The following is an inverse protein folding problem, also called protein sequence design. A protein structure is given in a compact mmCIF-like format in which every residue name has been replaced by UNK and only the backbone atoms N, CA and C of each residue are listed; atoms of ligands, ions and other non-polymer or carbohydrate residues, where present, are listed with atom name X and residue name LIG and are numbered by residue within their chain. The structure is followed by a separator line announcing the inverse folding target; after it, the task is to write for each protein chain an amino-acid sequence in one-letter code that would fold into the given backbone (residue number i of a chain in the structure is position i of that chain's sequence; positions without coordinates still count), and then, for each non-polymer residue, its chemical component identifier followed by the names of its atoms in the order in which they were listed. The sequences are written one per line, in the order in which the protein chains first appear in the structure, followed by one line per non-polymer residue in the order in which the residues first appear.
data_IF_788489666660
#
_entry.id   IF_788489666660
#
_cell.length_a   1.000
_cell.length_b   1.000
_cell.length_c   1.000
_cell.angle_alpha   90.00
_cell.angle_beta   90.00
_cell.angle_gamma   90.00
#
_symmetry.space_group_name_H-M   'P 1'
#
loop_
_entity.id
_entity.type
_entity.pdbx_description
1 polymer ?
#
# COMPACT_ATOMS: atom_id res chain seq x y z
N UNK A 1 -6.19 1.11 -9.07
CA UNK A 1 -7.83 0.94 -8.78
C UNK A 1 -8.28 2.26 -8.92
N UNK A 2 -9.19 2.84 -9.85
CA UNK A 2 -10.13 3.88 -9.97
C UNK A 2 -11.41 3.51 -9.16
N UNK A 3 -12.07 4.95 -8.64
CA UNK A 3 -12.77 4.94 -7.66
C UNK A 3 -13.91 3.57 -7.78
N UNK A 4 -14.24 3.62 -9.01
CA UNK A 4 -15.30 2.63 -10.19
C UNK A 4 -15.21 1.30 -9.41
N UNK A 5 -13.82 1.07 -9.34
CA UNK A 5 -12.94 -0.27 -8.87
C UNK A 5 -13.33 -0.75 -7.43
N UNK A 6 -12.89 0.54 -7.27
CA UNK A 6 -13.24 0.42 -5.40
C UNK A 6 -14.60 0.44 -4.92
N UNK A 7 -15.13 1.14 -5.02
CA UNK A 7 -16.84 1.16 -5.17
C UNK A 7 -17.44 -0.65 -4.99
N UNK A 8 -17.44 -1.19 -6.49
CA UNK A 8 -17.34 -2.52 -7.04
C UNK A 8 -16.82 -3.15 -5.68
N UNK A 9 -15.48 -2.99 -5.75
CA UNK A 9 -15.40 -4.18 -4.56
C UNK A 9 -15.69 -4.23 -3.02
N UNK A 10 -15.99 -2.62 -2.96
CA UNK A 10 -16.82 -2.65 -1.22
C UNK A 10 -18.09 -3.30 -1.36
N UNK A 11 -18.76 -3.00 -2.67
CA UNK A 11 -20.17 -3.03 -2.50
C UNK A 11 -20.48 -5.21 -3.07
N UNK A 12 -19.13 -5.82 -2.83
CA UNK A 12 -18.92 -6.85 -2.92
C UNK A 12 -18.67 -7.75 -1.78
N UNK A 13 -18.42 -7.06 -0.57
CA UNK A 13 -17.58 -7.30 0.51
C UNK A 13 -16.43 -7.17 0.81
N UNK A 14 -15.52 -6.51 -0.18
CA UNK A 14 -14.23 -7.14 -0.74
C UNK A 14 -13.78 -5.42 0.26
N UNK A 15 -12.45 -6.14 1.02
CA UNK A 15 -11.04 -5.34 1.40
C UNK A 15 -10.10 -4.22 0.49
N UNK A 16 -9.96 -3.36 0.63
CA UNK A 16 -9.33 -2.52 -0.23
C UNK A 16 -7.40 -2.56 0.61
N UNK A 17 -6.49 -2.89 -0.29
CA UNK A 17 -5.25 -2.68 0.46
C UNK A 17 -4.93 -1.49 -0.18
N UNK A 18 -3.50 -0.93 0.62
CA UNK A 18 -2.94 -0.03 0.02
C UNK A 18 -1.57 -0.08 0.51
N UNK A 19 -0.51 -0.10 -0.57
CA UNK A 19 1.09 -0.77 0.02
C UNK A 19 1.73 0.72 -0.46
N UNK A 20 2.56 0.81 0.78
CA UNK A 20 3.81 2.26 0.59
C UNK A 20 4.05 1.88 -1.01
N UNK A 21 4.80 0.94 -0.98
CA UNK A 21 5.98 0.55 -2.14
C UNK A 21 5.36 1.05 -3.70
N UNK A 22 3.99 0.48 -3.77
CA UNK A 22 3.08 1.37 -4.78
C UNK A 22 3.19 2.36 -5.50
N UNK A 23 3.55 3.31 -4.53
CA UNK A 23 3.24 4.31 -4.39
C UNK A 23 4.74 5.61 -4.29
N UNK A 24 5.56 5.04 -3.75
CA UNK A 24 6.90 5.93 -3.70
C UNK A 24 8.26 5.06 -3.95
N UNK A 25 8.25 4.27 -4.36
CA UNK A 25 9.42 2.68 -4.73
C UNK A 25 8.75 1.81 -5.96
N UNK A 26 7.61 2.25 -6.50
CA UNK A 26 7.42 1.48 -7.98
C UNK A 26 8.65 2.56 -9.16
N UNK A 27 9.25 1.87 -9.19
CA UNK A 27 10.24 2.29 -10.73
C UNK A 27 10.24 1.08 -11.83
N UNK A 28 10.51 1.15 -12.67
CA UNK A 28 10.91 0.45 -13.96
C UNK A 28 12.18 0.01 -13.87
N UNK A 29 13.41 0.49 -12.99
CA UNK A 29 13.94 -0.52 -12.32
C UNK A 29 14.50 -1.18 -11.44
N UNK A 30 14.51 -2.89 -11.71
CA UNK A 30 14.27 -3.70 -11.32
C UNK A 30 15.11 -3.18 -9.91
N UNK A 31 14.37 -3.87 -8.59
CA UNK A 31 15.46 -3.83 -7.57
C UNK A 31 15.67 -4.87 -6.82
N UNK A 32 15.55 -5.94 -7.25
CA UNK A 32 15.61 -7.13 -6.85
C UNK A 32 16.76 -7.96 -7.46
N UNK A 33 17.63 -7.65 -8.52
CA UNK A 33 18.23 -8.82 -9.71
C UNK A 33 19.28 -8.66 -8.99
N UNK A 34 19.89 -9.55 -8.52
CA UNK A 34 21.25 -9.53 -8.01
C UNK A 34 21.27 -11.57 -8.93
N UNK A 35 21.09 -11.31 -9.89
CA UNK A 35 21.66 -12.76 -11.09
C UNK A 35 23.55 -12.56 -11.39
N UNK A 36 24.16 -13.52 -10.91
CA UNK A 36 25.58 -13.53 -11.14
C UNK A 36 25.44 -13.43 -12.90
N UNK A 37 24.28 -14.30 -13.67
CA UNK A 37 24.47 -14.46 -14.94
C UNK A 37 23.58 -13.30 -15.75
N UNK A 38 25.08 -12.66 -16.65
CA UNK A 38 24.16 -11.15 -17.75
C UNK A 38 22.79 -11.13 -18.46
N UNK A 39 21.89 -12.18 -18.74
CA UNK A 39 20.96 -12.60 -18.84
C UNK A 39 19.49 -12.47 -18.37
N UNK A 40 19.43 -12.69 -16.52
CA UNK A 40 18.90 -12.49 -15.86
C UNK A 40 18.48 -11.41 -15.37
N UNK A 41 19.58 -10.16 -15.40
CA UNK A 41 20.07 -8.93 -14.51
C UNK A 41 18.53 -8.12 -15.21
N UNK A 42 17.96 -8.30 -15.55
CA UNK A 42 17.00 -7.18 -16.28
C UNK A 42 15.71 -7.82 -16.34
N UNK A 43 15.60 -8.57 -15.45
CA UNK A 43 13.56 -9.40 -15.84
C UNK A 43 13.01 -9.18 -14.88
N UNK A 44 12.76 -7.62 -14.85
CA UNK A 44 11.83 -7.18 -13.77
C UNK A 44 10.29 -7.45 -14.52
N UNK A 45 9.81 -8.63 -14.36
CA UNK A 45 8.18 -8.89 -14.70
C UNK A 45 7.34 -8.71 -13.86
N UNK A 46 6.80 -7.36 -13.74
CA UNK A 46 6.04 -6.95 -12.29
C UNK A 46 5.09 -5.56 -13.18
N UNK A 47 5.48 -4.53 -13.34
CA UNK A 47 4.82 -3.36 -13.47
C UNK A 47 5.32 -2.34 -14.62
N UNK A 48 3.66 -2.95 -15.62
CA UNK A 48 4.04 -2.09 -16.88
C UNK A 48 3.25 -0.06 -16.64
N UNK A 49 3.07 0.30 -15.39
CA UNK A 49 2.42 1.34 -15.10
C UNK A 49 2.97 1.92 -14.01
N UNK A 50 2.69 3.22 -13.40
CA UNK A 50 3.46 3.84 -12.18
C UNK A 50 1.92 3.99 -12.02
N UNK A 51 1.73 3.84 -10.39
CA UNK A 51 0.37 4.55 -9.47
C UNK A 51 0.20 6.02 -9.69
N UNK A 52 -0.38 6.51 -9.83
CA UNK A 52 -0.51 8.44 -10.14
C UNK A 52 -1.22 8.70 -8.84
N UNK A 53 -0.55 9.86 -8.30
CA UNK A 53 -1.17 11.03 -7.56
C UNK A 53 0.01 10.06 -6.08
N UNK A 54 0.13 9.32 -5.79
CA UNK A 54 0.73 8.91 -4.27
C UNK A 54 0.19 8.76 -3.36
N UNK A 55 1.01 8.84 -2.31
CA UNK A 55 0.48 8.67 -0.69
C UNK A 55 -0.99 9.37 -0.49
N UNK A 56 -1.21 10.70 -1.38
CA UNK A 56 -1.91 11.69 -1.15
C UNK A 56 -2.98 10.93 -1.70
N UNK A 57 -3.07 10.29 -2.56
CA UNK A 57 -4.26 9.96 -3.82
C UNK A 57 -4.85 8.43 -2.79
N UNK A 58 -3.80 7.58 -2.00
CA UNK A 58 -4.37 6.67 -0.90
C UNK A 58 -5.26 7.45 0.51
N UNK A 59 -4.70 8.96 0.58
CA UNK A 59 -5.23 9.83 1.48
C UNK A 59 -7.02 10.26 1.40
N UNK A 60 -7.03 10.75 -0.28
CA UNK A 60 -8.07 11.07 -0.62
C UNK A 60 -9.36 9.88 -1.09
N UNK A 61 -8.87 8.29 -1.05
CA UNK A 61 -9.49 7.33 -1.09
C UNK A 61 -10.02 6.76 0.02
N UNK A 62 -9.07 7.10 1.13
CA UNK A 62 -9.52 6.50 2.59
C UNK A 62 -10.83 7.52 3.23
N UNK A 63 -10.71 9.09 2.66
CA UNK A 63 -11.37 9.63 3.18
C UNK A 63 -12.99 9.86 2.58
N UNK A 64 -12.61 9.27 1.24
CA UNK A 64 -13.98 9.17 0.06
C UNK A 64 -15.05 8.29 0.31
N UNK A 65 -14.23 6.61 0.71
CA UNK A 65 -15.12 5.30 0.76
C UNK A 65 -14.82 5.23 2.28
N UNK A 66 -13.93 5.70 2.95
CA UNK A 66 -14.38 5.29 4.20
C UNK A 66 -12.66 4.60 4.93
N UNK A 67 -12.58 4.65 6.30
CA UNK A 67 -11.42 4.01 6.88
C UNK A 67 -12.02 2.42 6.92
N UNK A 68 -13.15 2.18 6.85
CA UNK A 68 -14.18 0.60 7.58
C UNK A 68 -13.45 -0.16 6.40
N UNK A 69 -13.14 -0.09 5.21
CA UNK A 69 -13.07 -0.63 3.99
C UNK A 69 -11.41 -0.71 3.47
N UNK A 70 -10.81 -0.14 3.99
CA UNK A 70 -9.25 -0.08 4.12
C UNK A 70 -8.45 -0.63 5.06
N UNK A 71 -7.36 -1.50 4.52
CA UNK A 71 -5.97 -1.63 5.56
C UNK A 71 -4.47 -1.03 4.38
N UNK A 72 -3.39 -0.84 5.26
CA UNK A 72 -2.13 -0.32 4.66
C UNK A 72 -1.28 -1.01 5.40
N UNK A 73 -0.38 -1.34 4.45
CA UNK A 73 0.77 -2.30 4.24
C UNK A 73 2.03 -1.34 3.81
N UNK A 74 3.46 -1.94 3.57
CA UNK A 74 4.30 -1.52 3.05
C UNK A 74 4.82 -2.36 1.89
N UNK A 75 4.49 -3.87 1.60
CA UNK A 75 5.11 -4.39 0.79
C UNK A 75 6.84 -4.40 0.68
N UNK A 76 7.09 -3.63 1.63
CA UNK A 76 8.53 -3.81 1.45
C UNK A 76 9.60 -5.11 1.97
N UNK A 77 10.16 -5.55 1.07
CA UNK A 77 10.78 -6.83 1.12
C UNK A 77 12.36 -6.91 -0.16
N UNK A 78 12.86 -5.61 0.06
CA UNK A 78 14.07 -5.17 -0.72
C UNK A 78 15.07 -4.78 -0.12
N UNK A 79 16.31 -4.91 -0.71
CA UNK A 79 17.45 -4.48 0.37
C UNK A 79 17.62 -3.05 0.35
N UNK A 80 17.02 -2.26 -0.74
CA UNK A 80 17.47 -1.20 -1.29
C UNK A 80 16.14 -0.03 0.33
N UNK A 81 14.94 -1.08 0.35
CA UNK A 81 14.03 -0.16 1.00
C UNK A 81 14.71 0.02 2.20
N UNK A 82 13.47 0.79 3.28
CA UNK A 82 13.99 0.36 5.06
C UNK A 82 13.62 -0.72 5.23
N UNK A 83 13.79 -0.80 6.07
CA UNK A 83 13.29 -2.26 7.29
C UNK A 83 10.91 -2.08 7.16
N UNK A 84 10.30 -2.91 6.95
CA UNK A 84 9.07 -2.92 6.80
C UNK A 84 8.56 -2.27 8.33
N UNK A 85 8.85 -1.80 9.46
CA UNK A 85 8.44 -1.19 10.49
C UNK A 85 8.87 0.18 10.05
N UNK A 86 9.99 0.76 9.57
CA UNK A 86 10.15 1.69 9.15
C UNK A 86 9.65 2.58 7.80
N UNK A 87 9.39 1.99 6.85
CA UNK A 87 8.14 2.09 5.95
C UNK A 87 7.06 1.83 6.57
N UNK A 88 6.61 1.53 7.59
CA UNK A 88 5.03 1.27 8.13
C UNK A 88 5.32 2.68 8.62
N UNK A 89 5.93 3.27 9.45
CA UNK A 89 5.98 4.53 10.07
C UNK A 89 5.94 5.66 9.68
N UNK A 90 6.56 5.96 8.09
CA UNK A 90 6.65 6.25 7.10
C UNK A 90 5.22 6.67 6.57
N UNK A 91 4.36 6.11 6.33
CA UNK A 91 3.34 5.59 5.79
C UNK A 91 2.35 6.17 6.57
N UNK A 92 2.27 5.82 7.86
CA UNK A 92 1.35 6.59 8.74
C UNK A 92 1.72 7.88 8.99
N UNK A 93 2.60 8.34 9.13
CA UNK A 93 2.98 9.64 9.30
C UNK A 93 2.92 10.58 8.08
N UNK A 94 2.67 9.99 6.66
CA UNK A 94 2.61 10.94 5.29
C UNK A 94 1.04 11.00 5.32
N UNK A 95 0.20 9.77 5.86
CA UNK A 95 -1.22 9.55 5.76
C UNK A 95 -2.00 10.53 6.95
N UNK A 96 -1.71 10.83 8.48
CA UNK A 96 -2.03 12.15 9.11
C UNK A 96 -1.69 12.85 8.58
N UNK A 97 0.10 13.43 8.08
CA UNK A 97 0.16 14.68 7.31
C UNK A 97 -1.18 15.12 6.12
N UNK A 98 -1.59 14.44 5.60
CA UNK A 98 -2.73 14.46 4.71
C UNK A 98 -4.04 14.28 5.31
N UNK A 99 -3.82 14.45 6.92
CA UNK A 99 -5.44 14.98 7.44
C UNK A 99 -6.44 12.96 7.96
N UNK A 100 -5.83 12.12 7.77
CA UNK A 100 -6.28 10.70 8.37
C UNK A 100 -6.25 11.01 9.86
N UNK A 101 -7.27 10.88 10.80
CA UNK A 101 -7.27 10.88 12.01
C UNK A 101 -6.59 9.81 12.83
N UNK A 102 -6.34 9.81 14.09
CA UNK A 102 -5.67 8.81 14.78
C UNK A 102 -6.74 7.19 14.73
N UNK A 103 -7.85 7.98 15.44
CA UNK A 103 -8.95 6.51 14.37
C UNK A 103 -8.61 6.08 13.47
N UNK A 104 -8.67 7.01 12.12
CA UNK A 104 -8.50 6.29 10.81
C UNK A 104 -7.07 5.84 10.93
N UNK A 105 -6.42 5.94 11.54
CA UNK A 105 -4.62 5.32 11.49
C UNK A 105 -5.04 4.38 12.07
N UNK A 106 -5.80 3.69 12.95
CA UNK A 106 -5.79 2.73 14.02
C UNK A 106 -6.88 1.46 12.93
N UNK A 107 -8.06 1.93 12.32
CA UNK A 107 -8.56 1.08 11.51
C UNK A 107 -7.80 0.54 10.50
N UNK A 108 -7.22 1.10 9.71
CA UNK A 108 -6.33 0.84 8.31
C UNK A 108 -5.19 -0.12 8.71
N UNK A 109 -4.64 0.18 10.11
CA UNK A 109 -3.26 -0.36 10.27
C UNK A 109 -3.25 -1.84 11.04
N UNK A 110 -4.20 -1.58 12.33
CA UNK A 110 -4.48 -2.84 12.93
C UNK A 110 -5.96 -3.08 12.91
N UNK A 111 -6.96 -2.96 13.13
CA UNK A 111 -7.99 -3.09 13.46
C UNK A 111 -8.72 -4.08 12.61
N UNK A 112 -8.46 -3.35 11.26
CA UNK A 112 -9.43 -4.01 9.89
C UNK A 112 -8.55 -5.36 9.77
N UNK A 113 -6.88 -5.18 9.26
CA UNK A 113 -5.94 -6.18 9.24
C UNK A 113 -6.56 -6.90 10.24
N UNK A 114 -6.53 -6.98 11.25
CA UNK A 114 -7.04 -8.35 12.39
C UNK A 114 -8.34 -8.71 12.74
N UNK A 115 -9.55 -7.84 12.04
CA UNK A 115 -10.66 -8.60 11.73
C UNK A 115 -10.89 -9.35 10.41
N UNK A 116 -9.74 -9.07 9.13
CA UNK A 116 -10.00 -9.82 8.38
C UNK A 116 -9.14 -11.59 8.39
N UNK A 117 -8.18 -11.78 9.23
CA UNK A 117 -8.00 -12.86 10.18
C UNK A 117 -8.62 -13.44 11.40
N UNK A 118 -9.47 -13.10 12.06
CA UNK A 118 -10.24 -12.69 13.21
C UNK A 118 -9.66 -13.36 14.83
N UNK A 119 -8.66 -12.38 14.70
CA UNK A 119 -7.75 -11.44 15.65
C UNK A 119 -8.11 -10.43 16.30
N UNK A 120 -8.80 -9.51 15.79
CA UNK A 120 -8.74 -8.44 16.76
C UNK A 120 -10.44 -8.37 17.08
N UNK A 121 -11.38 -9.28 17.84
CA UNK A 121 -12.49 -9.54 18.18
C UNK A 121 -12.85 -7.86 19.46
#
# INVERSE_FOLDING_TARGET
MSDAEIQRAIDMGGWIERLLAAHTHTTPIPKTHYYVEPEYRAMDEGLQSTTHGGVAKVAEQIKKFGADHFFIGTDFGVYTLPTPVEGFREFIACLMDLGLSDEEIRKVSSINPGKLVDLND
#
